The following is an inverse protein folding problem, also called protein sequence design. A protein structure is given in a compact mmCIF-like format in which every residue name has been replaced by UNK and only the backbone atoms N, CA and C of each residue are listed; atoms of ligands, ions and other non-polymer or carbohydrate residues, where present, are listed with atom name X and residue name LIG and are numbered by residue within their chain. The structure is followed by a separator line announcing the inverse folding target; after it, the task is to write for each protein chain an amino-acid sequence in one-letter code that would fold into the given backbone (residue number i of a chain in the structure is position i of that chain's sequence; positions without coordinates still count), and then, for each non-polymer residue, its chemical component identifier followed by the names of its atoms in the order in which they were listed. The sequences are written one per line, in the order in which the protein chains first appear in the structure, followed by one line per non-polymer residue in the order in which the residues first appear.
data_IF_698531182246
#
_entry.id   IF_698531182246
#
_cell.length_a   1.000
_cell.length_b   1.000
_cell.length_c   1.000
_cell.angle_alpha   90.00
_cell.angle_beta   90.00
_cell.angle_gamma   90.00
#
_symmetry.space_group_name_H-M   'P 1'
#
loop_
_entity.id
_entity.type
_entity.pdbx_description
1 polymer ?
#
# COMPACT_ATOMS: atom_id res chain seq x y z
N UNK A 1 5.40 -10.54 19.66
CA UNK A 1 6.40 -9.70 19.22
C UNK A 1 5.96 -8.73 19.96
N UNK A 2 5.39 -7.61 19.87
CA UNK A 2 5.80 -6.13 20.40
C UNK A 2 5.75 -6.07 22.24
N UNK A 3 4.97 -6.87 23.26
CA UNK A 3 4.97 -7.81 24.19
C UNK A 3 6.08 -8.18 24.56
N UNK A 4 7.05 -8.70 23.60
CA UNK A 4 8.18 -9.20 24.25
C UNK A 4 9.61 -7.99 24.15
N UNK A 5 9.14 -7.34 22.97
CA UNK A 5 10.78 -6.37 22.87
C UNK A 5 10.08 -5.19 24.13
N UNK A 6 8.83 -5.02 24.48
CA UNK A 6 8.46 -4.18 25.41
C UNK A 6 9.01 -4.69 27.25
N UNK A 7 9.48 -5.92 26.86
CA UNK A 7 10.11 -6.43 28.75
C UNK A 7 11.37 -6.35 28.37
N UNK A 8 11.80 -6.96 26.97
CA UNK A 8 13.23 -6.72 27.15
C UNK A 8 14.16 -5.46 26.31
N UNK A 9 13.46 -4.54 25.96
CA UNK A 9 14.24 -3.62 25.48
C UNK A 9 13.96 -2.29 26.56
N UNK A 10 15.41 -1.70 26.95
CA UNK A 10 15.54 -0.57 27.85
C UNK A 10 14.06 0.49 28.13
N UNK A 11 13.59 0.87 29.23
CA UNK A 11 12.63 1.74 29.28
C UNK A 11 12.17 2.57 28.27
N UNK A 12 13.31 3.49 27.98
CA UNK A 12 13.31 4.52 26.87
C UNK A 12 13.28 4.28 25.48
N UNK A 13 13.33 2.84 25.16
CA UNK A 13 13.70 2.59 23.82
C UNK A 13 12.33 3.13 23.14
N UNK A 14 12.18 3.89 21.68
CA UNK A 14 10.97 3.93 21.07
C UNK A 14 11.49 2.15 19.97
N UNK A 15 10.22 1.93 20.11
CA UNK A 15 9.62 0.52 19.11
C UNK A 15 8.89 0.84 18.16
N UNK A 16 9.66 0.48 17.17
CA UNK A 16 9.37 1.26 15.72
C UNK A 16 8.61 -0.43 14.58
N UNK A 17 7.57 0.21 14.15
CA UNK A 17 7.23 -1.23 13.05
C UNK A 17 7.28 -0.60 12.27
N UNK A 18 7.82 -1.34 10.44
CA UNK A 18 7.26 -1.02 9.25
C UNK A 18 6.50 -1.89 8.75
N UNK A 19 5.15 -1.45 8.46
CA UNK A 19 3.80 -2.19 8.43
C UNK A 19 3.06 -0.93 7.08
N UNK A 20 2.48 -2.02 6.16
CA UNK A 20 1.26 -1.22 5.12
C UNK A 20 0.37 -1.13 5.56
N UNK A 21 -0.31 -1.77 6.61
CA UNK A 21 -1.46 -1.88 6.65
C UNK A 21 -2.49 -2.15 8.63
N UNK A 22 -1.04 -2.68 9.12
CA UNK A 22 -1.52 -2.92 10.52
C UNK A 22 -1.43 -1.86 11.41
N UNK A 23 -2.21 -1.42 12.50
CA UNK A 23 -2.38 -0.28 12.96
C UNK A 23 -2.10 -0.50 14.21
N UNK A 24 -0.74 0.77 14.16
CA UNK A 24 0.32 1.34 15.21
C UNK A 24 -0.53 1.41 16.64
N UNK A 25 -2.02 2.01 16.41
CA UNK A 25 -2.21 1.95 17.71
C UNK A 25 -2.71 0.73 18.50
N UNK A 26 -3.25 -0.12 17.71
CA UNK A 26 -3.33 -2.08 17.95
C UNK A 26 -1.99 -2.24 18.24
N UNK A 27 -0.96 -2.27 17.60
CA UNK A 27 0.38 -2.62 17.85
C UNK A 27 1.14 -2.06 19.42
N UNK A 28 0.60 -0.51 19.60
CA UNK A 28 1.23 0.17 20.94
C UNK A 28 0.42 -0.59 22.51
N UNK A 29 -0.96 -0.80 22.02
CA UNK A 29 -2.11 -1.40 23.09
C UNK A 29 -1.53 -2.40 23.59
N UNK A 30 -0.66 -3.44 23.03
CA UNK A 30 0.16 -4.55 23.69
C UNK A 30 0.94 -4.42 24.59
N UNK A 31 1.74 -2.83 24.65
CA UNK A 31 2.79 -2.97 25.21
C UNK A 31 2.45 -1.59 27.04
N UNK A 32 3.51 -1.66 27.25
CA UNK A 32 3.59 -0.69 28.81
C UNK A 32 3.91 0.65 28.46
N UNK A 33 4.50 0.88 27.11
CA UNK A 33 5.28 2.35 26.80
C UNK A 33 4.19 2.84 25.92
N UNK A 34 2.81 2.74 25.11
CA UNK A 34 2.22 2.89 23.82
C UNK A 34 2.40 4.30 23.22
N UNK A 35 2.98 5.25 24.21
CA UNK A 35 3.79 6.96 23.52
C UNK A 35 5.00 6.84 23.16
N UNK A 36 5.77 5.54 23.27
CA UNK A 36 6.99 5.04 22.67
C UNK A 36 6.74 4.73 21.39
N UNK A 37 6.01 3.79 20.72
CA UNK A 37 5.43 2.71 20.07
C UNK A 37 5.09 3.82 18.66
N UNK A 38 5.86 3.47 17.43
CA UNK A 38 5.50 4.39 16.10
C UNK A 38 5.78 3.55 14.91
N UNK A 39 4.64 4.06 13.78
CA UNK A 39 4.85 3.07 12.53
C UNK A 39 6.02 3.91 11.88
N UNK A 40 6.70 3.29 11.08
CA UNK A 40 7.63 3.58 10.01
C UNK A 40 7.42 2.73 8.53
N UNK A 41 7.28 3.29 7.49
CA UNK A 41 6.56 2.75 6.48
C UNK A 41 7.55 3.20 4.94
N UNK A 42 8.37 2.19 4.85
CA UNK A 42 9.61 2.71 4.12
C UNK A 42 8.56 1.96 2.28
N UNK A 43 9.09 2.65 1.59
CA UNK A 43 8.44 2.31 -0.15
C UNK A 43 9.81 1.44 -0.59
N UNK A 44 9.36 0.52 -1.75
CA UNK A 44 9.42 -0.38 -2.26
C UNK A 44 10.49 -0.29 -3.57
N UNK A 45 11.66 -0.08 -3.89
CA UNK A 45 12.98 -0.78 -3.24
C UNK A 45 13.67 0.49 -2.30
N UNK A 46 13.51 0.29 -0.79
CA UNK A 46 14.19 1.17 0.10
C UNK A 46 15.29 1.70 -0.10
N UNK A 47 16.15 1.57 -0.62
CA UNK A 47 17.34 2.11 -0.88
C UNK A 47 17.43 3.21 -1.60
N UNK A 48 16.30 3.24 -2.94
CA UNK A 48 16.27 3.65 -4.06
C UNK A 48 14.91 4.88 -3.42
N UNK A 49 14.58 4.65 -3.02
CA UNK A 49 12.83 5.17 -2.11
C UNK A 49 13.00 6.51 -1.32
N UNK A 50 12.74 7.48 -2.20
CA UNK A 50 13.41 8.46 -1.07
C UNK A 50 12.17 8.95 0.33
N UNK A 51 10.83 8.62 0.15
CA UNK A 51 9.93 8.80 1.08
C UNK A 51 9.60 7.79 2.42
N UNK A 52 9.55 7.99 3.56
CA UNK A 52 9.10 7.03 5.08
C UNK A 52 8.06 7.63 5.38
N UNK A 53 6.89 7.14 6.01
CA UNK A 53 5.63 7.71 6.29
C UNK A 53 6.33 7.39 7.65
N UNK A 54 5.68 8.45 8.24
CA UNK A 54 5.88 8.46 10.10
C UNK A 54 4.67 8.29 10.58
N UNK A 55 4.50 6.97 10.97
CA UNK A 55 2.64 6.66 11.39
C UNK A 55 2.71 7.06 12.99
N UNK A 56 2.33 7.79 13.34
CA UNK A 56 1.68 7.81 15.06
C UNK A 56 0.50 7.00 15.18
N UNK A 57 0.87 6.68 16.50
CA UNK A 57 -0.55 5.68 17.14
C UNK A 57 -1.33 6.76 17.59
N UNK A 58 -2.25 6.29 18.09
CA UNK A 58 -3.64 7.39 18.75
C UNK A 58 -2.30 7.97 20.08
N UNK A 59 -1.62 7.37 21.07
CA UNK A 59 -0.84 7.48 22.38
C UNK A 59 0.73 8.49 21.67
N UNK A 60 1.12 7.92 20.50
CA UNK A 60 2.74 8.07 20.18
C UNK A 60 2.94 9.74 20.65
N UNK A 61 4.09 10.05 21.43
CA UNK A 61 4.27 11.28 21.86
C UNK A 61 5.09 11.98 20.64
N UNK A 62 4.90 13.18 20.54
CA UNK A 62 5.28 14.31 19.73
C UNK A 62 7.29 14.08 20.27
N UNK A 63 7.55 13.87 21.28
CA UNK A 63 9.08 13.65 21.38
C UNK A 63 9.76 12.65 20.43
N UNK A 64 8.77 11.07 20.29
CA UNK A 64 9.13 10.09 19.92
C UNK A 64 8.42 10.49 18.11
N UNK A 65 8.22 11.20 17.87
CA UNK A 65 7.92 11.58 16.42
C UNK A 65 8.96 12.65 15.82
N UNK A 66 9.32 13.11 16.62
CA UNK A 66 10.28 14.47 16.29
C UNK A 66 11.61 13.61 16.53
N UNK A 67 12.06 12.77 17.22
CA UNK A 67 13.15 11.95 17.14
C UNK A 67 13.43 11.17 15.98
N UNK A 68 12.01 10.88 15.48
CA UNK A 68 11.72 9.76 13.93
C UNK A 68 11.54 10.18 12.35
N UNK A 69 11.34 11.70 12.88
CA UNK A 69 11.40 13.06 11.33
C UNK A 69 13.13 12.85 11.40
N UNK A 70 14.03 12.98 12.72
CA UNK A 70 15.07 13.56 12.56
C UNK A 70 16.19 12.25 12.36
N UNK A 71 15.87 10.90 12.41
CA UNK A 71 16.66 9.75 12.10
C UNK A 71 16.14 10.00 10.32
N UNK A 72 14.86 9.72 10.24
CA UNK A 72 14.67 9.96 8.85
C UNK A 72 15.54 10.77 7.91
N UNK A 73 15.46 11.95 8.29
CA UNK A 73 16.23 13.00 7.71
C UNK A 73 18.14 12.15 7.68
N UNK A 74 18.74 11.89 8.54
CA UNK A 74 19.62 11.41 8.82
C UNK A 74 20.03 10.14 8.01
N UNK A 75 18.95 9.38 7.51
CA UNK A 75 18.85 7.87 6.79
C UNK A 75 18.86 8.97 5.18
N UNK A 76 18.64 9.93 4.91
CA UNK A 76 18.70 10.29 3.72
C UNK A 76 16.84 10.48 2.92
N UNK A 77 16.30 9.91 3.97
CA UNK A 77 14.77 9.81 3.36
C UNK A 77 14.22 11.20 3.94
N UNK A 78 13.19 11.48 2.88
CA UNK A 78 12.17 12.47 3.36
C UNK A 78 10.63 11.96 4.43
N UNK A 79 10.72 12.23 5.52
CA UNK A 79 9.77 11.79 6.55
C UNK A 79 8.40 12.40 6.25
N UNK A 80 7.44 12.04 6.36
CA UNK A 80 6.08 12.31 6.22
C UNK A 80 5.44 12.15 7.28
N UNK A 81 4.53 12.80 7.91
CA UNK A 81 3.92 12.38 9.20
C UNK A 81 2.68 12.47 8.93
N UNK A 82 2.22 11.06 9.36
CA UNK A 82 0.08 10.55 9.43
C UNK A 82 -0.07 9.71 10.59
N UNK A 83 -1.34 10.08 10.56
CA UNK A 83 -1.99 9.43 11.94
C UNK A 83 -2.24 7.85 11.37
N UNK A 84 -2.25 7.14 11.94
CA UNK A 84 -2.90 5.93 12.42
C UNK A 84 -4.22 5.48 11.95
N UNK A 85 -4.34 5.55 11.13
CA UNK A 85 -5.72 4.68 10.22
C UNK A 85 -5.71 3.47 9.69
N UNK A 86 -7.05 3.17 8.91
CA UNK A 86 -6.44 1.80 7.91
C UNK A 86 -6.07 2.62 6.56
N UNK A 87 -4.96 1.69 6.56
CA UNK A 87 -4.01 2.00 4.84
C UNK A 87 -3.35 3.42 5.27
N UNK A 88 -3.46 4.02 6.51
CA UNK A 88 -2.51 5.38 6.35
C UNK A 88 -3.10 6.35 5.41
N UNK A 89 -1.91 7.41 4.49
CA UNK A 89 -2.47 8.42 3.85
C UNK A 89 -1.89 7.49 2.20
N UNK A 90 -0.90 6.89 2.17
CA UNK A 90 -0.55 6.29 0.74
C UNK A 90 -1.61 5.10 0.02
N UNK A 91 -1.69 4.81 0.86
CA UNK A 91 -2.81 3.23 0.50
C UNK A 91 -4.43 3.71 0.41
N UNK A 92 -4.39 4.79 1.76
CA UNK A 92 -5.88 5.22 1.44
C UNK A 92 -6.37 5.83 0.32
N UNK A 93 -5.54 6.62 -0.50
CA UNK A 93 -5.92 7.72 -1.76
C UNK A 93 -5.19 6.16 -3.05
N UNK A 94 -4.15 5.71 -2.92
CA UNK A 94 -3.94 5.16 -4.19
C UNK A 94 -4.85 3.82 -4.33
N UNK A 95 -5.41 2.75 -3.42
CA UNK A 95 -5.74 1.69 -3.49
C UNK A 95 -7.02 1.66 -4.03
N UNK A 96 -8.00 2.57 -3.56
CA UNK A 96 -9.50 3.13 -4.34
C UNK A 96 -9.14 3.63 -5.47
N UNK A 97 -7.90 4.34 -5.83
CA UNK A 97 -7.79 4.94 -7.58
C UNK A 97 -7.72 3.92 -8.13
N UNK A 98 -6.88 3.01 -7.68
CA UNK A 98 -6.55 1.56 -8.28
C UNK A 98 -8.25 0.91 -8.78
N UNK A 99 -8.93 0.69 -7.57
CA UNK A 99 -9.94 -0.16 -7.40
C UNK A 99 -11.08 0.46 -8.68
N UNK A 100 -10.99 1.61 -8.93
CA UNK A 100 -12.13 2.77 -9.39
C UNK A 100 -11.36 2.00 -11.04
N UNK A 101 -10.05 1.98 -11.21
CA UNK A 101 -9.49 1.88 -12.71
C UNK A 101 -10.35 0.23 -13.10
N UNK A 102 -10.13 -0.58 -11.86
CA UNK A 102 -10.91 -2.11 -12.25
C UNK A 102 -12.13 -1.83 -12.56
N UNK A 103 -13.04 -0.69 -11.89
CA UNK A 103 -14.38 -0.83 -11.85
C UNK A 103 -15.17 -0.80 -13.12
N UNK A 104 -13.62 0.62 -13.65
CA UNK A 104 -14.32 1.44 -15.36
C UNK A 104 -14.21 0.20 -16.20
N UNK A 105 -13.25 -0.68 -15.72
CA UNK A 105 -12.62 -1.88 -16.90
C UNK A 105 -13.87 -2.88 -16.87
N UNK A 106 -14.43 -3.09 -15.88
CA UNK A 106 -15.29 -3.70 -15.28
C UNK A 106 -16.56 -3.66 -15.98
N UNK A 107 -16.90 -2.02 -15.97
CA UNK A 107 -18.16 -2.01 -16.28
C UNK A 107 -18.11 -1.16 -18.10
N UNK A 108 -16.82 -1.36 -18.55
CA UNK A 108 -16.93 -1.84 -20.07
C UNK A 108 -16.47 -0.06 -20.68
N UNK A 109 -16.16 0.94 -19.84
CA UNK A 109 -16.21 1.89 -20.14
C UNK A 109 -14.84 2.55 -20.78
N UNK A 110 -13.85 1.40 -20.74
CA UNK A 110 -12.82 1.52 -21.62
C UNK A 110 -11.87 0.64 -20.99
N UNK A 111 -11.23 0.15 -22.28
CA UNK A 111 -10.21 -0.89 -21.91
C UNK A 111 -8.74 -0.93 -21.77
N UNK A 112 -8.15 -1.77 -21.47
CA UNK A 112 -6.77 -1.74 -20.14
C UNK A 112 -5.66 -1.08 -21.23
N UNK A 113 -5.65 -0.63 -22.57
CA UNK A 113 -4.42 0.01 -23.26
C UNK A 113 -5.08 1.38 -22.82
N UNK A 114 -6.63 1.90 -22.83
CA UNK A 114 -7.16 2.68 -22.84
C UNK A 114 -7.05 3.90 -21.61
N UNK A 115 -7.03 3.08 -20.41
CA UNK A 115 -7.12 3.54 -19.00
C UNK A 115 -5.82 4.07 -18.64
N UNK A 116 -4.53 3.30 -18.70
CA UNK A 116 -3.20 2.97 -18.45
C UNK A 116 -2.96 3.86 -19.52
N UNK A 117 -3.20 4.41 -20.32
CA UNK A 117 -3.33 5.14 -21.55
C UNK A 117 -3.25 6.86 -21.06
N UNK A 118 -4.52 6.77 -21.00
CA UNK A 118 -5.33 7.96 -20.07
C UNK A 118 -4.26 8.70 -19.05
N UNK A 119 -3.89 8.09 -18.21
CA UNK A 119 -3.27 7.90 -16.31
C UNK A 119 -2.19 8.26 -16.74
N UNK A 120 -1.39 7.71 -17.47
CA UNK A 120 0.10 8.27 -17.92
C UNK A 120 0.24 9.39 -18.77
N UNK A 121 -0.53 9.31 -20.10
CA UNK A 121 0.17 10.68 -20.77
C UNK A 121 -0.96 11.69 -20.29
N UNK A 122 -2.20 11.75 -19.95
CA UNK A 122 -3.40 12.83 -19.59
C UNK A 122 -2.80 13.71 -17.87
N UNK A 123 -3.17 12.45 -17.52
CA UNK A 123 -2.56 12.58 -16.14
C UNK A 123 -1.26 12.63 -15.32
N UNK A 124 -0.17 12.27 -16.48
CA UNK A 124 1.10 12.23 -16.16
C UNK A 124 1.80 11.43 -14.86
N UNK A 125 0.73 10.14 -14.94
CA UNK A 125 1.30 9.31 -13.93
C UNK A 125 2.52 8.34 -14.94
N UNK A 126 3.91 7.95 -13.73
CA UNK A 126 4.82 7.01 -14.32
C UNK A 126 4.61 5.71 -15.04
N UNK A 127 3.59 5.62 -14.48
CA UNK A 127 2.78 4.18 -14.59
C UNK A 127 1.31 4.10 -14.57
N UNK A 128 0.23 3.71 -15.40
CA UNK A 128 -0.65 3.35 -15.19
C UNK A 128 -1.38 2.31 -14.23
N UNK A 129 -2.48 3.12 -13.71
CA UNK A 129 -3.29 2.03 -12.69
C UNK A 129 -3.21 0.16 -12.91
N UNK A 130 -3.55 -0.11 -13.77
CA UNK A 130 -4.00 -1.39 -14.18
C UNK A 130 -2.08 -1.81 -14.32
N UNK A 131 -1.39 -1.21 -14.93
CA UNK A 131 0.11 -2.04 -14.71
C UNK A 131 0.19 -1.61 -13.63
N UNK A 132 0.44 -1.10 -12.86
CA UNK A 132 0.63 -0.66 -11.35
C UNK A 132 -0.15 -1.91 -10.61
N UNK A 133 -1.68 -2.09 -10.51
CA UNK A 133 -2.02 -3.18 -9.73
C UNK A 133 -1.19 -4.60 -10.27
N UNK A 134 -1.03 -4.35 -11.33
CA UNK A 134 0.14 -5.63 -11.77
C UNK A 134 0.66 -5.97 -11.13
N UNK A 135 2.11 -4.65 -10.99
CA UNK A 135 3.06 -4.68 -10.40
C UNK A 135 3.48 -5.23 -8.41
N UNK A 136 2.21 -3.91 -8.58
CA UNK A 136 1.80 -4.73 -6.72
C UNK A 136 1.52 -5.76 -6.11
N UNK A 137 1.18 -6.43 -7.48
CA UNK A 137 0.03 -7.70 -6.85
C UNK A 137 -1.47 -7.38 -6.52
N UNK A 138 -2.47 -8.43 -7.56
CA UNK A 138 -3.69 -8.22 -7.33
C UNK A 138 -4.19 -8.74 -6.14
N UNK A 139 -3.43 -9.55 -5.42
CA UNK A 139 -3.80 -10.00 -3.96
C UNK A 139 -3.62 -9.21 -3.27
N UNK A 140 -2.45 -8.63 -2.85
CA UNK A 140 -2.46 -7.45 -1.87
C UNK A 140 -3.15 -6.30 -2.14
N UNK A 141 -3.30 -5.93 -3.38
CA UNK A 141 -4.38 -4.35 -3.56
C UNK A 141 -5.36 -5.28 -3.36
N UNK A 142 -5.89 -6.20 -3.18
CA UNK A 142 -7.76 -7.05 -2.56
C UNK A 142 -7.60 -7.02 -0.95
N UNK A 143 -6.27 -7.49 -0.67
CA UNK A 143 -5.92 -7.22 0.69
C UNK A 143 -6.28 -5.90 1.25
N UNK A 144 -5.38 -4.95 0.81
CA UNK A 144 -5.47 -3.48 1.32
C UNK A 144 -7.21 -2.87 0.69
N UNK A 145 -7.57 -3.57 -0.02
CA UNK A 145 -9.23 -2.76 0.07
C UNK A 145 -9.71 -3.36 1.33
N UNK A 146 -9.96 -5.32 1.73
CA UNK A 146 -10.48 -5.31 2.35
C UNK A 146 -10.23 -4.64 4.00
N UNK A 147 -9.00 -4.33 3.94
CA UNK A 147 -8.13 -4.06 5.43
C UNK A 147 -9.03 -2.29 5.25
N UNK A 148 -9.24 -1.09 4.13
CA UNK A 148 -10.46 -0.18 4.09
C UNK A 148 -11.21 -0.21 4.08
N UNK A 149 -12.36 -1.68 4.01
CA UNK A 149 -13.48 -1.34 3.87
C UNK A 149 -14.12 -2.04 5.23
N UNK A 150 -13.21 -2.77 5.91
CA UNK A 150 -13.42 -3.91 7.06
C UNK A 150 -13.33 -2.35 8.52
N UNK A 151 -11.98 -1.65 8.03
CA UNK A 151 -11.83 -0.62 9.14
C UNK A 151 -12.95 0.85 8.97
N UNK A 152 -13.19 1.06 7.91
CA UNK A 152 -14.10 2.44 8.24
C UNK A 152 -15.70 1.25 7.57
N UNK A 153 -16.26 0.45 7.73
CA UNK A 153 -17.37 0.29 7.23
C UNK A 153 -18.26 0.71 6.14
N UNK A 154 -17.10 1.50 5.35
CA UNK A 154 -18.56 1.94 4.12
C UNK A 154 -18.06 1.67 2.94
N UNK A 155 -18.69 1.10 1.84
CA UNK A 155 -19.17 0.52 0.89
C UNK A 155 -18.36 1.02 -0.03
N UNK A 156 -18.19 2.53 -0.45
CA UNK A 156 -16.98 3.07 -0.97
C UNK A 156 -15.89 2.49 -0.88
N UNK A 157 -15.13 1.32 -0.35
CA UNK A 157 -13.92 0.86 -0.34
C UNK A 157 -13.92 -0.58 -0.51
N UNK A 158 -14.95 -1.09 -1.06
CA UNK A 158 -15.42 -2.25 -1.78
C UNK A 158 -14.76 -2.55 -2.94
N UNK A 159 -13.99 -3.80 -2.54
CA UNK A 159 -12.91 -4.33 -3.78
C UNK A 159 -14.40 -4.50 -4.85
N UNK A 160 -13.62 -3.93 -6.15
CA UNK A 160 -14.51 -4.42 -7.23
C UNK A 160 -14.25 -6.53 -7.50
N UNK A 161 -15.84 -6.62 -8.19
CA UNK A 161 -15.85 -8.07 -8.03
C UNK A 161 -14.71 -8.21 -9.29
N UNK A 162 -14.36 -7.47 -10.42
CA UNK A 162 -13.51 -8.55 -11.25
C UNK A 162 -12.12 -8.69 -10.44
N UNK A 163 -11.42 -8.36 -9.56
CA UNK A 163 -10.36 -7.90 -8.72
C UNK A 163 -10.38 -9.09 -7.86
N UNK A 164 -11.67 -9.53 -7.15
CA UNK A 164 -12.01 -10.66 -5.96
C UNK A 164 -11.55 -11.44 -7.01
N UNK A 165 -12.37 -11.92 -8.32
CA UNK A 165 -12.52 -12.95 -9.17
C UNK A 165 -10.53 -13.26 -10.21
N UNK A 166 -10.65 -12.64 -10.56
CA UNK A 166 -8.70 -12.21 -10.49
C UNK A 166 -7.88 -13.02 -9.91
N UNK A 167 -7.91 -12.50 -8.15
CA UNK A 167 -7.26 -12.82 -7.28
C UNK A 167 -7.78 -14.49 -7.02
N UNK A 168 -8.94 -14.65 -6.71
CA UNK A 168 -9.16 -15.96 -6.90
C UNK A 168 -8.95 -17.36 -7.82
N UNK A 169 -8.91 -16.62 -9.58
CA UNK A 169 -8.25 -17.38 -10.58
C UNK A 169 -6.56 -17.26 -10.32
N UNK A 170 -6.33 -16.86 -9.31
CA UNK A 170 -4.54 -17.20 -9.25
C UNK A 170 -3.87 -15.81 -10.34
N UNK A 171 -4.50 -14.94 -11.05
CA UNK A 171 -4.08 -14.30 -11.81
C UNK A 171 -3.43 -12.98 -11.00
N UNK A 172 -2.44 -13.08 -10.69
CA UNK A 172 -1.69 -12.01 -9.54
C UNK A 172 -0.32 -10.71 -10.21
N UNK A 173 -0.85 -10.73 -11.53
CA UNK A 173 0.12 -9.79 -12.07
C UNK A 173 1.44 -9.98 -12.37
N UNK A 174 2.67 -9.60 -12.12
CA UNK A 174 3.90 -9.82 -12.53
C UNK A 174 4.75 -10.83 -12.09
N UNK A 175 3.99 -11.61 -10.62
CA UNK A 175 4.93 -12.53 -9.93
C UNK A 175 3.97 -13.61 -10.49
N UNK A 176 3.18 -14.17 -10.98
CA UNK A 176 1.98 -15.15 -11.76
C UNK A 176 2.25 -14.89 -13.33
N UNK A 177 3.25 -14.22 -13.86
CA UNK A 177 3.43 -13.98 -15.20
C UNK A 177 1.70 -13.29 -15.81
N UNK A 178 0.55 -13.08 -15.36
CA UNK A 178 -0.76 -12.36 -15.94
C UNK A 178 -1.27 -11.74 -14.31
N UNK A 179 -1.79 -10.59 -15.15
CA UNK A 179 -3.00 -10.28 -14.19
C UNK A 179 -4.02 -9.89 -15.62
N UNK A 180 -3.38 -7.75 -15.54
CA UNK A 180 -4.32 -7.38 -16.60
C UNK A 180 -3.67 -7.29 -17.71
N UNK A 181 -2.22 -7.54 -17.55
CA UNK A 181 -1.08 -7.74 -18.85
C UNK A 181 -0.56 -9.02 -18.51
N UNK A 182 0.33 -9.68 -19.86
CA UNK A 182 0.84 -10.95 -19.92
C UNK A 182 2.79 -10.49 -19.67
N UNK A 183 3.32 -11.22 -18.55
CA UNK A 183 4.20 -11.13 -18.28
C UNK A 183 5.29 -11.74 -18.50
N UNK A 184 6.08 -11.63 -20.06
CA UNK A 184 7.03 -12.70 -20.04
C UNK A 184 8.37 -12.29 -19.66
N UNK A 185 9.31 -13.68 -19.22
CA UNK A 185 10.82 -13.05 -19.13
C UNK A 185 11.15 -12.20 -20.14
N UNK A 186 12.08 -11.11 -20.00
CA UNK A 186 13.03 -11.07 -21.38
C UNK A 186 12.16 -9.35 -22.26
N UNK A 187 10.85 -9.54 -22.06
CA UNK A 187 9.99 -9.05 -23.12
C UNK A 187 9.68 -7.83 -22.28
N UNK A 188 10.09 -6.35 -22.74
CA UNK A 188 9.80 -5.42 -22.47
C UNK A 188 8.36 -4.65 -22.87
N UNK A 189 8.02 -5.13 -23.70
CA UNK A 189 6.97 -5.18 -24.51
C UNK A 189 5.11 -5.68 -23.68
N UNK A 190 4.48 -4.47 -23.11
CA UNK A 190 3.50 -4.84 -22.26
C UNK A 190 2.23 -5.19 -23.41
N UNK A 191 1.47 -6.63 -22.68
CA UNK A 191 0.86 -7.46 -23.50
C UNK A 191 -0.11 -7.27 -23.03
N UNK A 192 -1.43 -7.07 -23.49
CA UNK A 192 -2.75 -7.04 -22.90
C UNK A 192 -3.49 -8.45 -22.59
N UNK A 193 -3.64 -8.92 -21.43
CA UNK A 193 -4.06 -10.24 -21.57
C UNK A 193 -5.44 -10.84 -22.26
N UNK A 194 -4.83 -11.79 -22.96
CA UNK A 194 -6.47 -12.19 -23.98
C UNK A 194 -7.76 -12.21 -23.33
N UNK A 195 -7.81 -12.22 -22.01
CA UNK A 195 -8.88 -12.60 -21.23
C UNK A 195 -9.96 -10.85 -21.80
N UNK A 196 -9.48 -9.89 -21.81
CA UNK A 196 -9.40 -8.36 -21.93
C UNK A 196 -9.19 -7.89 -23.61
N UNK A 197 -9.02 -8.92 -24.83
CA UNK A 197 -8.88 -8.51 -25.84
C UNK A 197 -9.71 -9.05 -26.29
N UNK A 198 -10.66 -8.60 -26.97
CA UNK A 198 -12.14 -8.89 -27.81
C UNK A 198 -11.92 -8.55 -29.20
#
# INVERSE_FOLDING_TARGET
MFQQLDTSAPADCILASNTSSISITKIAAVTQRPDKVIGMHFMNPVPVMKLVEVINGYNTSKEVTETIIDLSKQLGKVPCVVNDYPGFIANRILIPMINEAISSLYEGIAGVEEIDCIMKLGMAHPMGPLQLADFIGLDVCLSILKVLHDGFGHPKYAPCPLLVNMVTAGKLGVKTGEGFYVYTPGKKELVVSGRFVS
#
